data_IF_890868156440
#
_entry.id   IF_890868156440
#
_cell.length_a   1.000
_cell.length_b   1.000
_cell.length_c   1.000
_cell.angle_alpha   90.00
_cell.angle_beta   90.00
_cell.angle_gamma   90.00
#
_symmetry.space_group_name_H-M   'P 1'
#
loop_
_entity.id
_entity.type
_entity.pdbx_description
1 polymer ?
#
# COMPACT_ATOMS: atom_id res chain seq x y z
N UNK A 1 -13.98 5.23 -29.10
CA UNK A 1 -13.33 6.15 -28.92
C UNK A 1 -13.54 6.95 -27.42
N UNK A 2 -14.81 7.45 -27.58
CA UNK A 2 -15.29 7.93 -26.42
C UNK A 2 -15.57 6.95 -25.39
N UNK A 3 -16.27 6.36 -25.52
CA UNK A 3 -16.62 5.33 -24.48
C UNK A 3 -14.98 4.52 -23.97
N UNK A 4 -13.97 4.52 -24.94
CA UNK A 4 -12.66 3.81 -24.61
C UNK A 4 -11.94 5.00 -23.80
N UNK A 5 -11.63 6.03 -24.02
CA UNK A 5 -10.73 7.19 -23.34
C UNK A 5 -12.03 7.17 -21.68
N UNK A 6 -12.92 6.65 -21.95
CA UNK A 6 -14.43 7.13 -20.59
C UNK A 6 -13.68 5.79 -19.70
N UNK A 7 -13.10 4.71 -20.17
CA UNK A 7 -12.93 3.27 -19.73
C UNK A 7 -11.48 3.55 -18.85
N UNK A 8 -10.53 4.22 -20.25
CA UNK A 8 -9.05 4.35 -19.32
C UNK A 8 -9.08 5.36 -18.27
N UNK A 9 -9.98 6.76 -17.83
CA UNK A 9 -9.88 7.15 -17.15
C UNK A 9 -10.31 6.58 -15.67
N UNK A 10 -11.46 5.26 -15.66
CA UNK A 10 -11.93 4.78 -14.60
C UNK A 10 -11.23 3.60 -13.96
N UNK A 11 -10.11 3.39 -14.68
CA UNK A 11 -9.19 2.29 -14.18
C UNK A 11 -8.02 3.05 -13.47
N UNK A 12 -7.71 4.04 -14.24
CA UNK A 12 -6.65 4.98 -13.47
C UNK A 12 -6.63 5.41 -11.91
N UNK A 13 -8.34 6.00 -11.95
CA UNK A 13 -8.93 6.88 -11.10
C UNK A 13 -8.79 5.39 -9.76
N UNK A 14 -9.40 4.13 -10.47
CA UNK A 14 -9.12 3.19 -9.11
C UNK A 14 -8.07 3.23 -8.13
N UNK A 15 -6.97 2.81 -9.81
CA UNK A 15 -5.43 2.79 -9.34
C UNK A 15 -5.11 3.71 -8.11
N UNK A 16 -5.36 5.22 -8.43
CA UNK A 16 -4.94 6.10 -7.68
C UNK A 16 -5.76 5.73 -6.09
N UNK A 17 -6.61 5.62 -6.18
CA UNK A 17 -7.93 5.71 -4.99
C UNK A 17 -7.18 4.63 -4.29
N UNK A 18 -6.78 3.66 -4.99
CA UNK A 18 -6.25 2.39 -3.75
C UNK A 18 -4.72 2.57 -3.54
N UNK A 19 -3.96 3.53 -4.33
CA UNK A 19 -2.71 3.71 -3.77
C UNK A 19 -2.79 4.38 -3.08
N UNK A 20 -3.59 5.66 -2.66
CA UNK A 20 -4.39 7.03 -1.67
C UNK A 20 -4.11 6.18 -0.43
N UNK A 21 -5.40 5.08 -0.43
CA UNK A 21 -5.60 4.02 0.56
C UNK A 21 -4.53 3.22 1.69
N UNK A 22 -3.90 2.79 0.32
CA UNK A 22 -3.05 1.86 1.22
C UNK A 22 -2.08 2.85 1.73
N UNK A 23 -1.50 4.18 1.00
CA UNK A 23 -0.37 5.18 1.64
C UNK A 23 -1.35 5.49 3.26
N UNK A 24 -2.53 5.86 3.40
CA UNK A 24 -2.95 6.07 4.03
C UNK A 24 -3.11 5.10 5.53
N UNK A 25 -3.11 3.67 5.31
CA UNK A 25 -2.84 2.46 5.91
C UNK A 25 -1.72 2.38 6.56
N UNK A 26 -0.48 2.41 5.68
CA UNK A 26 0.97 2.63 6.26
C UNK A 26 1.76 3.68 6.79
N UNK A 27 0.92 4.62 6.85
CA UNK A 27 1.04 5.75 7.54
C UNK A 27 0.58 5.55 8.84
N UNK A 28 -0.62 5.12 9.26
CA UNK A 28 -1.55 4.80 10.65
C UNK A 28 -0.17 3.78 11.54
N UNK A 29 -0.35 2.73 10.37
CA UNK A 29 0.82 1.43 11.02
C UNK A 29 1.64 2.07 11.94
N UNK A 30 2.67 2.84 10.80
CA UNK A 30 4.05 3.26 11.41
C UNK A 30 3.66 4.56 13.00
N UNK A 31 2.30 5.29 12.58
CA UNK A 31 1.76 6.17 13.90
C UNK A 31 1.67 4.56 15.02
N UNK A 32 0.61 3.98 14.95
CA UNK A 32 0.72 3.55 16.05
C UNK A 32 1.57 2.60 16.80
N UNK A 33 3.16 2.04 15.68
CA UNK A 33 4.61 1.33 16.09
C UNK A 33 5.02 2.12 16.65
N UNK A 34 5.26 3.30 16.78
CA UNK A 34 5.88 4.72 16.95
C UNK A 34 5.32 4.76 18.25
N UNK A 35 3.87 4.71 18.83
CA UNK A 35 3.54 4.95 19.84
C UNK A 35 3.41 3.85 21.26
N UNK A 36 3.33 2.45 20.29
CA UNK A 36 3.84 1.32 21.00
C UNK A 36 5.59 1.31 21.71
N UNK A 37 6.19 1.76 20.65
CA UNK A 37 7.69 1.99 21.12
C UNK A 37 7.86 2.87 22.23
N UNK A 38 7.11 3.97 21.91
CA UNK A 38 7.25 5.26 23.13
C UNK A 38 6.39 4.94 24.23
N UNK A 39 5.72 3.93 24.33
CA UNK A 39 5.19 3.57 25.92
C UNK A 39 5.95 2.25 26.08
N UNK A 40 6.69 2.07 25.56
CA UNK A 40 7.53 0.29 25.93
C UNK A 40 8.50 0.97 26.33
N UNK A 41 8.89 2.14 26.03
CA UNK A 41 10.07 2.64 26.27
C UNK A 41 10.22 3.91 28.01
N UNK A 42 8.86 3.97 27.92
CA UNK A 42 8.75 4.25 29.20
C UNK A 42 7.90 3.45 30.68
N UNK A 43 7.76 2.28 30.15
CA UNK A 43 7.74 1.10 31.28
C UNK A 43 8.67 0.33 31.08
N UNK A 44 9.76 0.56 30.47
CA UNK A 44 11.29 -0.27 30.55
C UNK A 44 11.97 -0.09 31.87
N UNK A 45 11.51 0.50 32.99
CA UNK A 45 12.58 0.97 34.00
C UNK A 45 11.42 -0.10 34.93
N UNK A 46 10.50 -0.69 34.86
CA UNK A 46 9.71 -1.82 35.95
C UNK A 46 10.13 -3.15 35.50
N UNK A 47 10.54 -3.62 33.92
CA UNK A 47 10.84 -4.84 34.25
C UNK A 47 10.88 -5.49 32.70
N UNK A 48 11.04 -6.52 32.39
CA UNK A 48 10.89 -7.42 31.65
C UNK A 48 11.81 -7.91 30.14
N UNK A 49 12.48 -8.60 29.25
CA UNK A 49 12.63 -9.19 28.15
C UNK A 49 11.81 -9.71 27.78
N UNK A 50 10.52 -10.16 28.70
CA UNK A 50 9.01 -10.73 27.96
C UNK A 50 8.43 -9.22 26.74
N UNK A 51 8.16 -8.23 27.75
CA UNK A 51 7.80 -6.97 27.12
C UNK A 51 8.84 -6.64 25.37
N UNK A 52 9.93 -6.32 26.02
CA UNK A 52 10.45 -6.21 24.47
C UNK A 52 10.42 -7.45 23.60
N UNK A 53 9.89 -8.86 24.07
CA UNK A 53 9.98 -9.57 22.88
C UNK A 53 8.50 -9.93 21.95
N UNK A 54 7.83 -9.29 22.82
CA UNK A 54 6.50 -9.36 22.57
C UNK A 54 6.20 -7.76 21.88
N UNK A 55 6.88 -6.99 22.06
CA UNK A 55 7.07 -5.40 20.82
C UNK A 55 7.42 -5.72 19.47
N UNK A 56 8.73 -6.53 19.84
CA UNK A 56 9.66 -6.83 18.61
C UNK A 56 9.32 -7.46 17.68
N UNK A 57 8.03 -8.31 18.06
CA UNK A 57 6.99 -9.56 17.89
C UNK A 57 5.77 -8.84 16.98
N UNK A 58 5.66 -7.54 17.42
CA UNK A 58 4.16 -6.81 17.20
C UNK A 58 4.83 -6.05 16.01
N UNK A 59 6.13 -5.50 16.05
CA UNK A 59 5.90 -4.23 15.30
C UNK A 59 6.53 -5.87 13.91
N UNK A 60 7.47 -6.54 14.05
CA UNK A 60 7.31 -7.13 13.29
C UNK A 60 6.35 -7.55 12.04
N UNK A 61 5.29 -8.32 12.88
CA UNK A 61 3.98 -8.31 12.37
C UNK A 61 3.76 -7.41 11.49
N UNK A 62 3.57 -5.78 12.49
CA UNK A 62 3.19 -5.30 11.09
C UNK A 62 4.12 -4.50 9.93
N UNK A 63 5.47 -4.19 10.33
CA UNK A 63 6.11 -4.56 8.78
C UNK A 63 5.80 -5.34 7.95
N UNK A 64 6.17 -6.58 8.32
CA UNK A 64 5.07 -7.80 7.60
C UNK A 64 3.95 -7.29 6.56
N UNK A 65 2.77 -6.81 7.44
CA UNK A 65 1.56 -6.45 6.76
C UNK A 65 1.66 -5.24 5.51
N UNK A 66 2.44 -4.12 6.69
CA UNK A 66 3.13 -2.87 5.22
C UNK A 66 3.55 -3.59 3.98
N UNK A 67 4.46 -4.29 4.08
CA UNK A 67 5.22 -4.81 3.12
C UNK A 67 4.28 -5.88 2.02
N UNK A 68 2.71 -6.36 2.09
CA UNK A 68 2.44 -7.01 1.81
C UNK A 68 1.40 -6.29 0.99
N UNK A 69 0.99 -5.11 1.72
CA UNK A 69 0.22 -3.82 1.51
C UNK A 69 1.40 -3.27 0.09
N UNK A 70 2.41 -2.41 0.11
CA UNK A 70 3.10 -2.61 -1.11
C UNK A 70 2.78 -3.50 -2.33
N UNK A 71 3.34 -4.40 -2.19
CA UNK A 71 3.15 -5.31 -2.95
C UNK A 71 1.87 -5.37 -3.53
N UNK A 72 0.60 -5.61 -2.97
CA UNK A 72 -0.35 -5.09 -3.45
C UNK A 72 -0.64 -3.91 -4.35
N UNK A 73 0.09 -2.43 -3.46
CA UNK A 73 0.14 -1.21 -4.52
C UNK A 73 0.72 -1.67 -6.07
N UNK A 74 2.25 -1.91 -5.39
CA UNK A 74 2.76 -2.18 -6.96
C UNK A 74 2.03 -3.38 -7.85
N UNK A 75 1.26 -4.63 -7.82
CA UNK A 75 0.42 -5.10 -8.38
C UNK A 75 -0.67 -3.86 -9.15
N UNK A 76 -1.56 -3.59 -8.75
CA UNK A 76 -2.08 -2.39 -9.04
C UNK A 76 -2.04 -1.49 -9.66
N UNK A 77 -0.92 -0.94 -9.41
CA UNK A 77 0.35 0.05 -10.59
C UNK A 77 0.40 -0.56 -11.71
N UNK A 78 1.20 -1.76 -12.08
CA UNK A 78 1.54 -2.53 -13.02
C UNK A 78 0.37 -3.21 -13.45
N UNK A 79 -0.58 -3.44 -13.12
CA UNK A 79 -1.91 -3.49 -13.72
C UNK A 79 -2.26 -2.19 -14.63
N UNK A 80 -2.45 -1.06 -13.90
CA UNK A 80 -3.20 0.00 -14.43
C UNK A 80 -2.13 0.57 -15.75
N UNK A 81 -1.01 0.05 -15.80
CA UNK A 81 -0.01 0.17 -16.83
C UNK A 81 -0.20 -0.83 -17.90
N UNK A 82 -0.42 -2.08 -17.89
CA UNK A 82 -0.64 -2.83 -18.66
C UNK A 82 -1.92 -2.43 -19.37
N UNK A 83 -3.13 -2.30 -18.84
CA UNK A 83 -4.13 -1.83 -19.26
C UNK A 83 -4.38 -0.57 -20.17
N UNK A 84 -3.66 0.39 -19.54
CA UNK A 84 -3.04 1.46 -20.67
C UNK A 84 -2.41 0.88 -22.18
N UNK A 85 -1.40 0.29 -21.88
CA UNK A 85 -0.30 -0.40 -22.61
C UNK A 85 -1.00 -1.14 -24.07
N UNK A 86 -2.21 -1.80 -23.59
CA UNK A 86 -2.97 -2.75 -24.10
C UNK A 86 -4.12 -1.68 -24.76
N UNK A 87 -4.76 -0.93 -24.28
CA UNK A 87 -5.60 0.12 -25.25
C UNK A 87 -4.93 1.05 -25.60
N UNK A 88 -3.56 1.46 -25.62
CA UNK A 88 -2.65 2.12 -26.69
C UNK A 88 -2.72 1.37 -27.67
N UNK A 89 -2.38 0.11 -27.82
CA UNK A 89 -2.46 -0.28 -28.90
C UNK A 89 -3.50 -1.06 -29.71
N UNK A 90 -4.54 -0.91 -29.12
CA UNK A 90 -6.10 -1.05 -29.91
C UNK A 90 -6.10 0.24 -30.50
N UNK A 91 -5.93 1.33 -29.68
CA UNK A 91 -6.21 2.70 -30.47
C UNK A 91 -5.08 2.69 -31.48
N UNK A 92 -3.74 2.72 -31.61
CA UNK A 92 -3.10 2.96 -32.45
C UNK A 92 -3.37 1.70 -33.92
N UNK A 93 -4.04 0.68 -33.69
CA UNK A 93 -4.54 -0.39 -34.76
C UNK A 93 -5.49 -0.06 -34.97
N UNK A 94 -6.61 0.57 -34.69
CA UNK A 94 -7.50 1.22 -35.15
C UNK A 94 -7.26 2.58 -36.39
N UNK A 95 -6.38 3.48 -35.91
CA UNK A 95 -5.81 4.87 -36.54
C UNK A 95 -4.82 4.23 -38.02
N UNK A 96 -4.44 2.78 -38.00
CA UNK A 96 -4.56 2.61 -39.47
C UNK A 96 -5.33 1.81 -40.30
#
# INVERSE_FOLDING_TARGET
MADEIQYQYAALQQGVDDMQRVTQQIQQQVDELRQQTQHALQDWDSQSSQTYSQLASKIRADFDAMNQMLSRLRMATNQGQEDMNQTDRKLAGNFD
#
